data_IF_828564781104
#
_entry.id   IF_828564781104
#
_cell.length_a   1.000
_cell.length_b   1.000
_cell.length_c   1.000
_cell.angle_alpha   90.00
_cell.angle_beta   90.00
_cell.angle_gamma   90.00
#
_symmetry.space_group_name_H-M   'P 1'
#
loop_
_entity.id
_entity.type
_entity.pdbx_description
1 polymer ?
#
# COMPACT_ATOMS: atom_id res chain seq x y z
N UNK A 1 5.81 42.70 -12.52
CA UNK A 1 4.65 41.13 -11.98
C UNK A 1 5.44 40.45 -12.90
N UNK A 2 6.03 39.16 -11.78
CA UNK A 2 6.58 38.35 -12.70
C UNK A 2 5.54 37.24 -12.39
N UNK A 3 5.52 36.78 -13.73
CA UNK A 3 4.28 35.70 -14.25
C UNK A 3 5.58 34.28 -13.26
N UNK A 4 5.31 33.52 -12.51
CA UNK A 4 6.06 32.48 -11.88
C UNK A 4 6.05 31.16 -13.11
N UNK A 5 6.36 30.81 -14.00
CA UNK A 5 6.18 29.94 -15.18
C UNK A 5 6.07 28.57 -14.33
N UNK A 6 5.16 28.21 -14.14
CA UNK A 6 5.29 26.38 -13.77
C UNK A 6 6.42 25.68 -14.67
N UNK A 7 7.01 25.15 -14.56
CA UNK A 7 8.04 24.46 -15.23
C UNK A 7 7.55 23.25 -15.15
N UNK A 8 6.79 23.43 -16.61
CA UNK A 8 6.35 22.03 -17.44
C UNK A 8 7.53 20.84 -17.36
N UNK A 9 7.80 19.90 -16.78
CA UNK A 9 8.72 18.96 -16.54
C UNK A 9 8.09 17.90 -17.80
N UNK A 10 8.69 18.12 -19.21
CA UNK A 10 8.01 16.96 -20.08
C UNK A 10 7.88 15.45 -19.62
N UNK A 11 6.88 14.62 -20.07
CA UNK A 11 6.89 13.00 -19.63
C UNK A 11 7.65 12.34 -20.32
N UNK A 12 9.11 12.81 -20.58
CA UNK A 12 10.05 11.84 -20.40
C UNK A 12 11.07 12.49 -19.38
N UNK A 13 10.86 11.80 -18.39
CA UNK A 13 12.34 11.33 -17.40
C UNK A 13 11.67 11.38 -16.06
N UNK A 14 10.53 10.65 -15.68
CA UNK A 14 10.16 9.98 -14.30
C UNK A 14 10.54 8.60 -13.87
N UNK A 15 11.53 8.82 -13.04
CA UNK A 15 11.75 7.38 -12.83
C UNK A 15 11.26 6.18 -13.03
N UNK A 16 11.11 4.70 -12.84
CA UNK A 16 10.00 3.52 -12.19
C UNK A 16 9.20 4.39 -11.06
N UNK A 17 9.59 4.77 -10.13
CA UNK A 17 8.78 4.97 -8.56
C UNK A 17 8.35 6.10 -8.67
N UNK A 18 9.01 7.11 -9.54
CA UNK A 18 8.07 8.20 -9.32
C UNK A 18 6.57 8.46 -10.43
N UNK A 19 7.20 7.60 -11.57
CA UNK A 19 6.12 7.18 -12.71
C UNK A 19 4.97 5.88 -12.16
N UNK A 20 5.24 5.11 -11.19
CA UNK A 20 4.12 4.38 -9.89
C UNK A 20 3.49 5.52 -8.99
N UNK A 21 4.56 6.26 -8.76
CA UNK A 21 3.67 7.24 -7.24
C UNK A 21 2.67 8.07 -8.37
N UNK A 22 3.12 8.56 -9.52
CA UNK A 22 2.11 9.48 -10.35
C UNK A 22 0.78 8.66 -10.61
N UNK A 23 0.57 7.87 -10.66
CA UNK A 23 -0.22 6.74 -11.76
C UNK A 23 -1.44 6.54 -9.88
N UNK A 24 -1.00 6.39 -8.80
CA UNK A 24 -1.84 6.41 -7.58
C UNK A 24 -1.88 7.90 -7.09
N UNK A 25 -0.90 8.53 -7.32
CA UNK A 25 -1.55 10.01 -6.76
C UNK A 25 -2.63 10.71 -8.00
N UNK A 26 -2.55 10.60 -8.73
CA UNK A 26 -3.21 11.31 -9.99
C UNK A 26 -4.12 10.41 -10.76
N UNK A 27 -4.52 9.52 -11.18
CA UNK A 27 -5.28 8.39 -11.59
C UNK A 27 -6.35 7.83 -11.27
N UNK A 28 -5.83 7.02 -9.84
CA UNK A 28 -6.19 6.02 -9.36
C UNK A 28 -6.75 6.92 -7.77
N UNK A 29 -8.36 6.74 -7.62
CA UNK A 29 -9.12 7.33 -6.73
C UNK A 29 -9.82 6.51 -5.83
N UNK A 30 -9.72 7.00 -4.63
CA UNK A 30 -10.70 6.49 -3.54
C UNK A 30 -12.00 5.61 -4.28
N UNK A 31 -12.31 6.43 -4.96
CA UNK A 31 -13.86 5.46 -5.62
C UNK A 31 -13.48 4.10 -6.25
N UNK A 32 -12.08 3.85 -7.21
CA UNK A 32 -11.59 2.51 -7.38
C UNK A 32 -11.86 1.57 -6.23
N UNK A 33 -12.00 1.87 -4.60
CA UNK A 33 -11.76 0.84 -4.03
C UNK A 33 -13.21 1.20 -2.84
N UNK A 34 -13.86 1.67 -3.42
CA UNK A 34 -14.78 2.17 -2.09
C UNK A 34 -15.87 1.61 -2.67
N UNK A 35 -16.96 0.72 -1.14
CA UNK A 35 -18.30 0.43 -1.66
C UNK A 35 -19.26 0.93 -1.35
N UNK A 36 -20.30 0.58 -1.78
CA UNK A 36 -21.47 1.49 -1.79
C UNK A 36 -22.01 1.66 -0.06
N UNK A 37 -22.11 2.97 0.46
CA UNK A 37 -23.10 3.13 2.07
C UNK A 37 -24.54 2.09 1.86
N UNK A 38 -24.59 1.51 2.10
CA UNK A 38 -26.27 1.11 3.02
C UNK A 38 -26.88 1.81 3.50
N UNK A 39 -27.61 2.60 2.70
CA UNK A 39 -28.72 3.80 3.76
C UNK A 39 -30.32 3.13 4.07
N UNK A 40 -30.48 3.89 5.08
CA UNK A 40 -31.73 3.37 5.76
C UNK A 40 -32.64 4.66 6.13
N UNK A 41 -34.07 5.35 6.44
CA UNK A 41 -34.75 5.88 6.65
C UNK A 41 -34.93 6.25 8.27
N UNK A 42 -34.33 7.42 9.09
CA UNK A 42 -34.49 7.69 9.96
C UNK A 42 -35.53 7.03 10.97
N UNK A 43 -36.85 6.98 10.56
CA UNK A 43 -37.95 6.54 10.90
C UNK A 43 -37.80 4.73 11.26
N UNK A 44 -36.72 3.82 10.21
CA UNK A 44 -36.71 2.65 10.40
C UNK A 44 -36.56 1.88 11.73
N UNK A 45 -37.29 0.71 12.05
CA UNK A 45 -36.48 0.43 13.63
C UNK A 45 -34.79 -0.22 13.47
N UNK A 46 -34.66 0.37 14.33
CA UNK A 46 -33.68 -0.19 14.94
C UNK A 46 -33.31 -2.14 14.72
N UNK A 47 -34.68 -2.90 14.98
CA UNK A 47 -34.13 -4.03 14.21
C UNK A 47 -34.19 -4.43 13.46
N UNK A 48 -35.27 -3.97 12.54
CA UNK A 48 -34.61 -4.08 11.33
C UNK A 48 -33.39 -4.01 10.19
N UNK A 49 -32.98 -2.75 10.69
CA UNK A 49 -31.77 -2.24 10.56
C UNK A 49 -30.50 -3.13 10.75
N UNK A 50 -30.74 -3.80 11.93
CA UNK A 50 -29.75 -4.88 12.56
C UNK A 50 -29.81 -5.94 12.12
N UNK A 51 -30.94 -6.11 11.63
CA UNK A 51 -30.86 -7.16 10.50
C UNK A 51 -30.06 -6.79 9.18
N UNK A 52 -30.12 -6.02 8.58
CA UNK A 52 -29.42 -5.73 7.49
C UNK A 52 -27.97 -5.62 7.49
N UNK A 53 -27.78 -5.36 8.58
CA UNK A 53 -26.33 -5.35 9.22
C UNK A 53 -25.68 -6.47 9.53
N UNK A 54 -26.52 -7.49 10.15
CA UNK A 54 -26.09 -8.65 10.61
C UNK A 54 -25.95 -10.06 9.21
N UNK A 55 -26.99 -9.72 8.23
CA UNK A 55 -27.25 -10.13 6.89
C UNK A 55 -25.75 -10.06 6.09
N UNK A 56 -25.81 -8.94 5.85
CA UNK A 56 -24.70 -8.55 5.07
C UNK A 56 -22.93 -8.04 5.47
N UNK A 57 -23.25 -8.34 6.63
CA UNK A 57 -21.94 -8.50 7.32
C UNK A 57 -21.38 -6.64 8.08
N UNK A 58 -22.00 -5.83 7.44
CA UNK A 58 -22.19 -4.60 8.06
C UNK A 58 -21.93 -4.07 9.49
N UNK A 59 -20.65 -3.38 9.69
CA UNK A 59 -20.59 -2.23 10.62
C UNK A 59 -21.05 -0.86 10.90
N UNK A 60 -21.66 -0.38 9.78
CA UNK A 60 -22.50 0.59 9.95
C UNK A 60 -23.54 0.82 8.43
N UNK A 61 -24.10 1.69 8.67
CA UNK A 61 -24.92 2.37 7.60
C UNK A 61 -25.56 3.41 7.68
N UNK A 62 -25.56 4.13 6.44
CA UNK A 62 -26.15 5.77 6.43
C UNK A 62 -27.40 5.79 6.89
N UNK A 63 -27.69 6.72 7.15
CA UNK A 63 -28.93 7.57 7.83
C UNK A 63 -29.71 8.36 7.34
N UNK A 64 -30.64 8.34 6.62
CA UNK A 64 -31.05 9.49 5.70
C UNK A 64 -32.70 10.25 6.25
N UNK A 65 -32.93 11.15 6.31
CA UNK A 65 -34.01 11.77 6.47
C UNK A 65 -34.42 13.28 5.38
N UNK A 66 -35.74 13.09 5.04
CA UNK A 66 -35.98 13.81 3.53
C UNK A 66 -35.37 13.94 2.73
N UNK A 67 -34.60 12.57 2.34
CA UNK A 67 -34.00 12.26 0.81
C UNK A 67 -32.54 12.66 1.19
N UNK A 68 -32.07 12.86 1.89
CA UNK A 68 -30.39 13.67 2.36
C UNK A 68 -29.69 12.62 3.65
N UNK A 69 -28.85 12.43 3.09
CA UNK A 69 -27.43 11.51 4.24
C UNK A 69 -27.29 12.21 5.48
N UNK A 70 -28.36 12.11 6.39
CA UNK A 70 -27.76 13.06 7.70
C UNK A 70 -26.86 12.50 8.19
N UNK A 71 -26.05 11.62 8.66
CA UNK A 71 -24.95 10.73 9.40
C UNK A 71 -24.93 9.10 9.24
N UNK A 72 -24.45 8.47 9.99
CA UNK A 72 -24.46 7.16 10.29
C UNK A 72 -24.71 6.40 11.51
N UNK A 73 -24.93 5.25 11.81
CA UNK A 73 -25.02 4.47 12.70
C UNK A 73 -24.03 3.27 12.78
N UNK A 74 -23.35 2.73 13.78
CA UNK A 74 -22.98 1.76 13.90
C UNK A 74 -23.52 0.73 14.96
N UNK A 75 -23.38 -0.46 14.64
CA UNK A 75 -24.06 -1.58 14.61
C UNK A 75 -23.61 -1.85 16.43
N UNK A 76 -22.45 -1.92 16.57
CA UNK A 76 -22.41 -1.80 18.51
C UNK A 76 -23.18 -1.07 19.61
N UNK A 77 -23.80 0.47 18.16
CA UNK A 77 -24.13 1.23 19.27
C UNK A 77 -25.90 0.90 19.35
N UNK A 78 -26.32 0.59 18.58
CA UNK A 78 -27.54 0.37 18.51
C UNK A 78 -28.51 -0.45 19.27
N UNK A 79 -29.66 0.18 20.04
CA UNK A 79 -30.17 -0.28 21.13
C UNK A 79 -31.52 -0.68 20.38
N UNK A 80 -32.89 -0.43 20.91
CA UNK A 80 -34.15 -0.51 20.60
C UNK A 80 -34.44 0.97 20.32
N UNK A 81 -35.26 1.03 19.66
CA UNK A 81 -35.88 2.41 18.91
C UNK A 81 -35.67 2.91 17.74
N UNK A 82 -35.66 3.79 17.34
CA UNK A 82 -35.73 4.26 15.75
C UNK A 82 -34.59 4.74 14.99
N UNK A 83 -34.24 4.32 14.25
CA UNK A 83 -32.37 4.28 13.25
C UNK A 83 -31.95 6.49 13.38
N UNK A 84 -32.78 7.09 13.59
CA UNK A 84 -32.83 8.12 14.53
C UNK A 84 -32.35 8.59 15.31
N UNK A 85 -32.67 7.97 16.60
CA UNK A 85 -32.20 8.61 17.66
C UNK A 85 -30.88 7.88 18.11
N UNK A 86 -29.93 7.00 17.15
CA UNK A 86 -28.51 6.67 17.13
C UNK A 86 -27.16 7.44 16.26
N UNK A 87 -28.15 8.17 15.12
CA UNK A 87 -27.10 9.08 14.17
C UNK A 87 -26.05 9.65 14.88
N UNK A 88 -25.01 9.23 14.19
CA UNK A 88 -23.30 10.17 14.40
C UNK A 88 -23.18 10.84 13.41
N UNK A 89 -22.68 12.00 13.56
CA UNK A 89 -22.33 12.91 12.70
C UNK A 89 -21.31 12.66 11.44
N UNK A 90 -20.75 12.44 10.33
CA UNK A 90 -19.59 12.72 10.12
C UNK A 90 -18.96 13.74 10.27
N UNK A 91 -17.27 13.35 10.63
CA UNK A 91 -16.28 13.78 10.73
C UNK A 91 -15.64 14.24 9.54
N UNK A 92 -14.92 15.25 9.32
CA UNK A 92 -14.38 16.49 8.51
C UNK A 92 -13.15 15.07 8.25
N UNK A 93 -12.49 14.81 9.09
CA UNK A 93 -10.88 13.69 8.75
C UNK A 93 -11.67 12.33 8.45
N UNK A 94 -12.91 11.94 8.43
CA UNK A 94 -13.58 10.62 8.04
C UNK A 94 -14.03 10.62 6.70
N UNK A 95 -14.09 12.47 6.35
CA UNK A 95 -14.98 12.47 4.50
C UNK A 95 -14.18 12.88 3.67
N UNK A 96 -14.05 12.00 2.61
CA UNK A 96 -13.12 12.67 1.46
C UNK A 96 -13.91 12.63 -0.04
N UNK A 97 -13.68 13.17 -0.87
CA UNK A 97 -14.21 13.43 -2.06
C UNK A 97 -13.92 12.24 -2.87
N UNK A 98 -14.78 11.63 -3.66
CA UNK A 98 -14.38 10.55 -4.41
C UNK A 98 -12.87 10.85 -5.26
N UNK A 99 -13.14 12.09 -5.55
CA UNK A 99 -11.70 12.20 -6.78
C UNK A 99 -10.24 12.31 -5.83
N UNK A 100 -10.26 12.31 -4.31
CA UNK A 100 -9.09 11.89 -3.18
C UNK A 100 -8.51 10.81 -3.96
N UNK A 101 -7.18 10.80 -4.17
CA UNK A 101 -5.96 10.10 -4.51
C UNK A 101 -6.05 8.68 -3.99
N UNK A 102 -5.72 7.52 -4.71
CA UNK A 102 -5.80 6.11 -3.60
C UNK A 102 -4.72 6.23 -2.62
N UNK A 103 -3.46 6.84 -3.11
CA UNK A 103 -2.44 7.27 -2.28
C UNK A 103 -2.89 8.16 -1.08
N UNK A 104 -3.30 9.16 -0.80
CA UNK A 104 -3.83 9.72 0.13
C UNK A 104 -4.48 9.14 0.99
N UNK A 105 -5.90 8.55 0.66
CA UNK A 105 -6.39 7.38 1.18
C UNK A 105 -6.07 6.48 1.94
N UNK A 106 -4.94 5.80 1.41
CA UNK A 106 -4.17 4.68 2.28
C UNK A 106 -3.47 5.67 3.97
N UNK A 107 -2.98 6.79 3.21
CA UNK A 107 -2.68 7.36 4.75
C UNK A 107 -3.53 7.84 5.95
N UNK A 108 -4.36 8.30 5.44
CA UNK A 108 -5.91 8.49 6.04
C UNK A 108 -6.50 7.09 6.88
N UNK A 109 -6.56 5.76 6.22
CA UNK A 109 -6.58 4.93 6.76
C UNK A 109 -5.41 4.56 8.05
N UNK A 110 -4.49 5.16 8.32
CA UNK A 110 -3.88 4.92 9.06
C UNK A 110 -4.06 4.59 10.09
N UNK A 111 -5.21 6.16 10.86
CA UNK A 111 -5.14 6.70 11.96
C UNK A 111 -7.09 6.65 12.34
N UNK A 112 -7.69 6.20 10.80
CA UNK A 112 -9.29 5.50 10.81
C UNK A 112 -9.48 4.28 10.75
N UNK A 113 -10.77 3.92 10.96
CA UNK A 113 -11.10 2.61 10.56
C UNK A 113 -12.09 2.61 9.19
N UNK A 114 -12.83 3.80 8.97
CA UNK A 114 -13.26 3.78 7.98
C UNK A 114 -13.04 5.26 7.38
N UNK A 115 -13.11 5.75 6.10
CA UNK A 115 -13.55 7.10 5.28
C UNK A 115 -14.66 7.00 4.14
N UNK A 116 -15.50 7.84 4.84
CA UNK A 116 -16.90 8.15 3.97
C UNK A 116 -16.67 8.79 2.22
N UNK A 117 -16.86 8.68 1.69
CA UNK A 117 -16.86 9.17 0.25
C UNK A 117 -17.69 10.05 -0.18
N UNK A 118 -17.86 11.10 -0.26
CA UNK A 118 -18.86 11.90 -0.67
C UNK A 118 -18.72 12.28 -1.99
N UNK A 119 -19.45 12.31 -2.92
CA UNK A 119 -19.81 12.40 -4.44
C UNK A 119 -21.16 13.66 -4.56
N UNK A 120 -20.57 14.62 -5.04
CA UNK A 120 -21.47 15.80 -5.19
C UNK A 120 -21.68 16.55 -3.88
N UNK A 121 -23.14 16.21 -3.28
CA UNK A 121 -23.33 16.54 -2.31
C UNK A 121 -23.69 15.60 -0.79
N UNK A 122 -23.64 14.40 -1.64
CA UNK A 122 -24.03 12.69 -0.59
C UNK A 122 -22.96 12.32 -0.60
N UNK A 123 -23.34 11.67 1.18
CA UNK A 123 -22.07 10.63 0.83
C UNK A 123 -23.01 9.11 0.68
N UNK A 124 -22.28 8.88 -0.68
CA UNK A 124 -22.80 7.83 -0.89
C UNK A 124 -21.94 6.27 -1.03
N UNK A 125 -20.87 6.47 -0.12
CA UNK A 125 -19.88 4.97 -0.63
C UNK A 125 -19.29 5.11 0.83
N UNK A 126 -18.58 4.40 1.20
CA UNK A 126 -17.01 4.18 2.18
C UNK A 126 -16.19 3.30 1.67
N UNK A 127 -14.70 3.38 2.27
CA UNK A 127 -13.78 2.61 2.50
C UNK A 127 -13.64 2.26 4.04
N UNK A 128 -13.08 0.68 4.04
CA UNK A 128 -12.72 0.38 5.53
C UNK A 128 -11.33 -0.46 5.07
N UNK A 129 -10.21 -0.84 6.08
CA UNK A 129 -9.44 -1.80 6.10
C UNK A 129 -9.30 -2.95 5.26
N UNK A 130 -11.21 -3.41 4.97
CA UNK A 130 -11.18 -4.62 4.05
C UNK A 130 -10.67 -4.33 2.79
N UNK A 131 -10.84 -3.50 2.32
CA UNK A 131 -10.75 -3.01 0.94
C UNK A 131 -9.47 -2.86 0.43
N UNK A 132 -8.23 -2.77 1.19
CA UNK A 132 -7.00 -2.56 1.37
C UNK A 132 -6.52 -4.20 0.41
N UNK A 133 -7.55 -5.04 0.71
CA UNK A 133 -7.71 -6.42 -0.58
C UNK A 133 -7.80 -5.95 -1.95
N UNK A 134 -8.47 -4.91 -1.95
CA UNK A 134 -8.70 -4.41 -4.06
C UNK A 134 -7.62 -4.39 -4.26
N UNK A 135 -8.07 -5.18 -6.01
CA UNK A 135 -6.77 -4.89 -6.63
C UNK A 135 -5.99 -3.64 -7.08
N UNK A 136 -6.03 -2.29 -6.73
CA UNK A 136 -5.71 -1.04 -6.70
C UNK A 136 -4.77 -0.67 -5.65
N UNK A 137 -5.35 -1.69 -4.60
CA UNK A 137 -3.95 -1.53 -3.57
C UNK A 137 -3.07 -2.32 -3.59
N UNK A 138 -3.38 -3.74 -4.29
CA UNK A 138 -2.26 -4.90 -4.13
C UNK A 138 -1.68 -4.70 -5.29
N UNK A 139 -2.03 -3.78 -6.43
CA UNK A 139 -1.00 -3.55 -7.40
C UNK A 139 -0.35 -2.02 -7.17
N UNK A 140 -0.43 -1.56 -6.27
CA UNK A 140 0.18 -0.60 -5.72
C UNK A 140 1.96 -1.04 -5.11
N UNK A 141 0.89 -1.62 -4.18
CA UNK A 141 1.55 -2.67 -2.84
C UNK A 141 2.64 -3.80 -3.58
N UNK A 142 2.47 -4.17 -4.78
CA UNK A 142 3.44 -5.07 -5.32
C UNK A 142 4.79 -4.59 -6.52
N UNK A 143 4.02 -3.26 -7.10
CA UNK A 143 4.67 -2.25 -7.80
C UNK A 143 6.01 -1.48 -6.94
N UNK A 144 5.36 -0.89 -5.32
CA UNK A 144 6.27 -0.63 -4.40
C UNK A 144 7.45 -1.99 -4.12
N UNK A 145 7.36 -2.95 -4.14
CA UNK A 145 7.60 -4.23 -3.31
C UNK A 145 8.77 -4.34 -4.59
N UNK A 146 8.45 -5.03 -5.47
CA UNK A 146 9.29 -5.14 -7.16
C UNK A 146 10.28 -3.84 -7.30
N UNK A 147 10.02 -2.43 -7.30
CA UNK A 147 10.90 -1.24 -7.28
C UNK A 147 12.09 -1.46 -6.44
N UNK A 148 11.23 -2.15 -4.66
CA UNK A 148 12.77 -1.86 -4.02
C UNK A 148 13.59 -3.57 -4.54
N UNK A 149 13.03 -4.39 -5.08
CA UNK A 149 13.96 -5.55 -5.18
C UNK A 149 14.49 -5.29 -6.51
N UNK A 150 14.12 -4.25 -7.23
CA UNK A 150 15.22 -3.99 -8.63
C UNK A 150 16.05 -2.63 -8.45
N UNK A 151 15.88 -1.74 -7.63
CA UNK A 151 16.60 -0.84 -7.10
C UNK A 151 18.16 -1.57 -6.23
N UNK A 152 17.53 -2.04 -4.95
CA UNK A 152 18.92 -2.76 -4.30
C UNK A 152 19.77 -3.50 -5.36
N UNK A 153 19.05 -4.86 -6.14
CA UNK A 153 19.60 -5.36 -7.27
C UNK A 153 21.49 -4.30 -8.09
N UNK A 154 20.44 -2.83 -8.39
CA UNK A 154 21.12 -2.34 -9.26
C UNK A 154 22.14 -1.16 -8.11
N UNK A 155 21.68 -0.97 -6.95
CA UNK A 155 22.63 -0.37 -5.57
C UNK A 155 23.63 -2.06 -5.69
N UNK A 156 23.41 -3.39 -5.82
CA UNK A 156 24.59 -4.19 -5.30
C UNK A 156 25.47 -4.07 -6.24
N UNK A 157 24.88 -3.98 -7.98
CA UNK A 157 26.01 -4.05 -8.84
C UNK A 157 26.75 -3.00 -8.88
N UNK A 158 26.30 -1.36 -8.72
CA UNK A 158 27.31 -0.39 -8.69
C UNK A 158 27.94 -0.39 -7.54
N UNK A 159 27.79 -0.68 -6.24
CA UNK A 159 28.48 -0.19 -4.99
C UNK A 159 29.60 -1.81 -4.72
N UNK A 160 29.31 -3.20 -4.68
CA UNK A 160 29.85 -3.83 -4.82
C UNK A 160 29.96 -5.18 -5.77
N UNK A 161 30.90 -4.63 -7.22
CA UNK A 161 31.53 -5.21 -8.52
C UNK A 161 32.08 -6.15 -7.97
N UNK A 162 32.21 -6.78 -9.42
CA UNK A 162 33.18 -8.07 -9.53
C UNK A 162 33.30 -9.53 -8.38
N UNK A 163 31.64 -9.09 -8.34
CA UNK A 163 31.17 -10.16 -7.38
C UNK A 163 31.65 -9.94 -5.57
N UNK A 164 31.97 -9.16 -5.47
CA UNK A 164 32.18 -8.65 -4.15
C UNK A 164 31.03 -9.05 -3.16
N UNK A 165 30.18 -8.88 -3.94
CA UNK A 165 28.78 -9.34 -3.24
C UNK A 165 28.35 -10.42 -2.58
N UNK A 166 28.90 -11.68 -3.19
CA UNK A 166 29.18 -13.07 -2.84
C UNK A 166 29.78 -13.21 -1.59
N UNK A 167 30.26 -12.67 -0.74
CA UNK A 167 31.05 -12.85 1.02
C UNK A 167 30.10 -12.31 1.77
N UNK A 168 28.87 -11.84 1.13
CA UNK A 168 27.70 -11.37 2.15
C UNK A 168 26.51 -12.41 2.37
N UNK A 169 26.70 -13.31 1.81
CA UNK A 169 25.33 -14.74 1.53
C UNK A 169 26.63 -15.92 1.57
N UNK A 170 25.72 -17.09 2.42
CA UNK A 170 26.08 -18.31 2.62
C UNK A 170 26.34 -18.81 1.87
N UNK A 171 26.76 -20.32 1.72
CA UNK A 171 27.08 -21.46 0.56
C UNK A 171 25.97 -21.62 0.23
N UNK A 172 24.55 -22.00 0.96
CA UNK A 172 23.31 -22.36 0.74
C UNK A 172 22.72 -21.55 -0.28
N UNK A 173 22.75 -19.86 0.05
CA UNK A 173 22.33 -19.04 -0.20
C UNK A 173 22.81 -19.01 -1.96
N UNK A 174 24.00 -18.88 -2.21
CA UNK A 174 24.71 -18.93 -3.28
C UNK A 174 24.67 -19.95 -4.09
N UNK A 175 24.83 -21.10 -3.69
CA UNK A 175 24.01 -22.62 -4.52
C UNK A 175 22.71 -22.45 -4.81
N UNK A 176 21.78 -21.73 -3.97
CA UNK A 176 20.48 -21.44 -4.45
C UNK A 176 20.49 -20.40 -5.71
N UNK A 177 21.06 -19.53 -5.73
CA UNK A 177 21.14 -18.54 -6.89
C UNK A 177 21.77 -19.57 -7.88
N UNK A 178 22.74 -20.20 -7.85
CA UNK A 178 23.33 -20.85 -9.38
C UNK A 178 22.55 -21.80 -9.84
N UNK A 179 21.73 -22.35 -9.27
CA UNK A 179 20.22 -23.53 -9.37
C UNK A 179 19.41 -22.47 -10.18
N UNK A 180 19.09 -21.51 -9.91
CA UNK A 180 18.05 -20.42 -10.69
C UNK A 180 18.84 -19.98 -11.58
N UNK A 181 19.96 -19.78 -11.59
CA UNK A 181 21.11 -19.14 -12.69
C UNK A 181 21.34 -20.51 -13.74
N UNK A 182 21.38 -21.47 -13.05
CA UNK A 182 21.41 -22.77 -14.49
C UNK A 182 20.02 -23.09 -14.88
N UNK A 183 18.86 -22.88 -14.48
CA UNK A 183 17.67 -22.76 -14.97
C UNK A 183 17.17 -22.05 -16.09
N UNK A 184 17.78 -20.67 -15.66
CA UNK A 184 17.71 -19.52 -16.61
C UNK A 184 18.34 -20.00 -17.82
N UNK A 185 19.64 -20.02 -18.03
CA UNK A 185 20.41 -20.39 -18.83
C UNK A 185 20.06 -21.45 -19.81
N UNK A 186 19.84 -22.15 -18.98
CA UNK A 186 19.01 -23.76 -19.75
C UNK A 186 17.69 -22.92 -21.25
N UNK A 187 16.89 -22.04 -20.42
CA UNK A 187 16.27 -21.15 -21.40
C UNK A 187 16.64 -20.15 -22.58
N UNK A 188 18.09 -20.28 -22.54
CA UNK A 188 18.97 -18.96 -23.51
C UNK A 188 18.63 -17.26 -22.87
N UNK A 189 18.57 -17.25 -21.54
CA UNK A 189 18.57 -15.75 -21.28
C UNK A 189 19.50 -15.47 -20.96
N UNK A 190 20.06 -14.04 -21.62
CA UNK A 190 21.49 -13.87 -21.18
C UNK A 190 20.92 -13.21 -19.96
N UNK A 191 21.54 -13.28 -18.98
CA UNK A 191 21.92 -13.21 -17.54
C UNK A 191 23.00 -13.33 -16.97
N UNK A 192 23.15 -13.02 -15.35
CA UNK A 192 24.46 -12.74 -14.66
C UNK A 192 23.86 -13.36 -13.48
N UNK A 193 24.62 -14.02 -12.68
CA UNK A 193 24.37 -14.81 -11.51
C UNK A 193 23.87 -14.05 -10.45
N UNK A 194 24.17 -12.58 -10.33
CA UNK A 194 23.41 -11.39 -9.67
C UNK A 194 21.85 -11.45 -9.86
N UNK A 195 21.59 -11.95 -11.08
CA UNK A 195 20.35 -11.93 -11.31
C UNK A 195 19.33 -12.44 -10.92
N UNK A 196 19.89 -13.48 -10.24
CA UNK A 196 18.93 -14.55 -9.66
C UNK A 196 19.24 -14.71 -8.19
N UNK A 197 19.62 -13.61 -7.55
CA UNK A 197 19.42 -13.06 -6.47
C UNK A 197 17.88 -12.88 -6.02
N UNK A 198 17.28 -13.65 -4.62
CA UNK A 198 15.99 -13.21 -4.02
C UNK A 198 16.29 -12.04 -3.32
N UNK A 199 14.70 -11.64 -2.90
CA UNK A 199 14.78 -10.18 -1.89
C UNK A 199 15.62 -10.36 -0.27
N UNK A 200 15.09 -11.93 -0.12
CA UNK A 200 15.77 -12.24 1.19
C UNK A 200 17.91 -11.82 0.75
N UNK A 201 18.11 -12.47 -0.58
CA UNK A 201 19.51 -12.17 -0.33
C UNK A 201 19.92 -10.79 -0.32
N UNK A 202 19.06 -10.44 -1.17
CA UNK A 202 19.48 -8.80 -1.38
C UNK A 202 19.37 -8.12 0.19
N UNK A 203 18.60 -7.94 0.89
CA UNK A 203 18.88 -8.05 1.98
C UNK A 203 20.07 -8.28 2.57
N UNK A 204 20.16 -9.63 3.42
CA UNK A 204 21.30 -9.98 3.70
C UNK A 204 22.71 -9.59 3.24
N UNK A 205 22.54 -8.97 1.73
CA UNK A 205 23.48 -8.14 1.58
C UNK A 205 23.69 -6.66 1.75
N UNK A 206 22.45 -6.15 1.83
CA UNK A 206 22.24 -4.80 2.07
C UNK A 206 22.78 -4.41 3.60
N UNK A 207 22.11 -5.75 4.48
CA UNK A 207 22.78 -5.21 6.16
C UNK A 207 23.97 -5.57 6.15
N UNK A 208 24.62 -6.68 5.54
CA UNK A 208 25.90 -7.15 6.36
C UNK A 208 26.89 -6.05 5.53
N UNK A 209 26.67 -5.41 4.49
CA UNK A 209 27.60 -4.93 3.94
C UNK A 209 27.31 -3.32 4.68
N UNK A 210 28.85 -2.83 5.32
CA UNK A 210 28.61 -1.57 5.84
C UNK A 210 28.67 -0.45 4.71
N UNK A 211 29.12 -0.53 3.97
CA UNK A 211 28.80 0.77 2.89
C UNK A 211 27.54 0.96 2.05
N UNK A 212 26.65 -0.28 1.91
CA UNK A 212 24.87 -0.28 1.27
C UNK A 212 24.12 -0.10 2.95
N UNK A 213 24.79 -0.16 3.96
CA UNK A 213 23.69 0.19 5.20
C UNK A 213 23.82 1.27 5.00
N UNK A 214 24.64 1.80 5.03
CA UNK A 214 24.78 3.38 5.16
C UNK A 214 24.34 4.18 4.23
N UNK A 215 24.10 3.87 2.94
CA UNK A 215 23.39 4.34 2.28
C UNK A 215 21.42 4.38 1.86
N UNK A 216 21.20 3.69 2.78
CA UNK A 216 19.60 3.66 2.77
C UNK A 216 19.15 4.08 4.56
N UNK A 217 17.93 4.76 4.00
CA UNK A 217 17.70 5.53 5.56
C UNK A 217 16.97 4.18 6.17
N UNK A 218 17.85 3.37 7.11
CA UNK A 218 17.51 2.24 7.64
C UNK A 218 18.32 2.75 9.64
N UNK A 219 17.28 2.76 10.12
CA UNK A 219 17.62 2.96 11.76
C UNK A 219 18.87 1.92 12.56
N UNK A 220 18.56 0.87 11.94
CA UNK A 220 19.58 -0.30 12.78
C UNK A 220 19.47 -1.36 11.83
N UNK A 221 20.15 -2.34 11.90
CA UNK A 221 20.58 -3.60 11.49
C UNK A 221 19.51 -4.57 11.49
N UNK A 222 18.77 -4.27 12.80
CA UNK A 222 17.90 -5.15 13.52
C UNK A 222 16.34 -4.68 12.74
N UNK A 223 16.66 -3.53 12.79
CA UNK A 223 15.14 -2.81 12.56
C UNK A 223 14.90 -3.01 10.71
N UNK A 224 16.54 -2.82 10.20
CA UNK A 224 15.93 -3.05 8.71
C UNK A 224 16.04 -4.52 8.04
N UNK A 225 16.68 -5.44 9.29
CA UNK A 225 16.20 -6.50 8.58
C UNK A 225 14.60 -7.38 8.87
N UNK A 226 14.05 -6.59 10.15
CA UNK A 226 12.62 -6.21 10.40
C UNK A 226 11.86 -6.29 9.08
N UNK A 227 11.85 -5.03 8.51
CA UNK A 227 11.40 -4.36 7.64
C UNK A 227 11.10 -5.16 6.68
N UNK A 228 12.73 -5.23 5.86
CA UNK A 228 12.85 -6.41 4.38
C UNK A 228 12.49 -8.20 4.85
N UNK A 229 12.39 -8.74 5.84
CA UNK A 229 11.53 -9.61 5.88
C UNK A 229 10.14 -9.60 6.07
N UNK A 230 9.51 -8.07 6.68
CA UNK A 230 8.02 -7.58 6.45
C UNK A 230 7.61 -7.51 5.12
N UNK A 231 8.63 -6.98 4.41
CA UNK A 231 8.60 -6.91 3.14
C UNK A 231 7.94 -8.08 1.87
N UNK A 232 8.71 -8.61 2.31
CA UNK A 232 9.29 -10.37 2.19
C UNK A 232 7.79 -10.73 2.15
N UNK A 233 7.31 -11.00 3.35
CA UNK A 233 5.95 -11.81 4.06
C UNK A 233 5.17 -11.40 2.97
N UNK A 234 5.12 -9.61 2.89
CA UNK A 234 4.02 -9.09 2.13
C UNK A 234 4.30 -9.62 0.56
N UNK A 235 5.30 -9.79 -0.38
CA UNK A 235 5.46 -10.03 -1.27
C UNK A 235 4.78 -11.29 -1.70
N UNK A 236 4.96 -11.86 -0.85
CA UNK A 236 4.67 -14.02 -0.97
C UNK A 236 3.06 -13.70 -0.84
N UNK A 237 2.46 -13.24 0.37
CA UNK A 237 1.02 -13.16 0.21
C UNK A 237 0.43 -12.26 -1.16
N UNK A 238 0.65 -11.28 -2.19
CA UNK A 238 0.57 -10.89 -2.77
C UNK A 238 0.99 -11.72 -3.88
N UNK A 239 1.83 -12.28 -4.30
CA UNK A 239 2.50 -12.71 -5.08
C UNK A 239 1.54 -14.00 -5.97
N UNK A 240 0.92 -14.99 -4.37
CA UNK A 240 -0.16 -16.00 -4.12
C UNK A 240 -1.39 -15.79 -4.08
N UNK A 241 -1.76 -14.16 -4.53
CA UNK A 241 -3.21 -13.90 -4.08
C UNK A 241 -3.94 -14.06 -2.78
N UNK A 242 -3.15 -14.29 -1.97
CA UNK A 242 -3.22 -14.66 -0.28
C UNK A 242 -3.73 -13.48 -0.08
N UNK A 243 -4.92 -13.42 1.31
CA UNK A 243 -5.53 -12.69 2.29
C UNK A 243 -4.28 -12.52 3.17
N UNK A 244 -3.13 -11.20 3.07
CA UNK A 244 -2.43 -10.62 3.54
C UNK A 244 -3.52 -9.38 5.03
N UNK A 245 -4.33 -9.68 4.90
CA UNK A 245 -4.91 -8.91 6.13
C UNK A 245 -4.91 -9.76 7.25
N UNK A 246 -4.98 -11.27 7.36
CA UNK A 246 -4.51 -12.20 8.01
C UNK A 246 -2.95 -12.08 8.88
N UNK A 247 -2.21 -11.46 8.24
CA UNK A 247 -0.90 -11.03 8.36
C UNK A 247 -0.40 -10.05 9.04
N UNK A 248 -1.22 -9.10 8.40
CA UNK A 248 -0.53 -7.98 8.19
C UNK A 248 -2.10 -6.74 8.73
N UNK A 249 -1.51 -6.11 10.09
CA UNK A 249 -2.72 -4.93 10.31
C UNK A 249 -2.88 -3.80 9.40
N UNK A 250 -3.51 -3.21 9.32
CA UNK A 250 -4.22 -1.99 8.24
C UNK A 250 -2.89 -1.05 8.64
N UNK A 251 -2.64 -0.62 9.64
CA UNK A 251 -1.71 0.26 10.38
C UNK A 251 -0.06 0.05 9.82
N UNK A 252 0.08 -1.46 9.78
CA UNK A 252 1.64 -1.64 9.56
C UNK A 252 1.60 -2.00 8.27
N UNK A 253 0.59 -2.29 7.04
CA UNK A 253 0.82 -1.99 5.79
C UNK A 253 1.29 -0.65 5.62
N UNK A 254 0.28 0.24 5.66
CA UNK A 254 -0.02 1.99 5.89
C UNK A 254 2.24 2.07 5.94
N UNK A 255 2.22 1.77 7.56
CA UNK A 255 3.80 2.01 7.68
C UNK A 255 5.11 1.40 6.79
N UNK A 256 4.54 0.12 6.43
CA UNK A 256 5.42 -0.52 4.90
C UNK A 256 5.69 0.45 3.77
N UNK A 257 4.10 0.84 3.54
CA UNK A 257 3.80 1.79 2.48
C UNK A 257 5.33 2.51 2.60
N UNK A 258 5.01 3.72 3.96
CA UNK A 258 5.70 4.71 4.27
C UNK A 258 7.26 4.33 3.98
N UNK A 259 7.72 3.66 4.50
CA UNK A 259 9.21 3.14 4.48
C UNK A 259 9.49 2.98 3.75
N UNK A 260 8.64 2.04 3.03
CA UNK A 260 9.14 1.75 1.19
C UNK A 260 9.32 3.09 0.26
N UNK A 261 8.14 3.76 0.26
CA UNK A 261 8.57 5.12 -0.32
C UNK A 261 9.59 5.81 -0.07
N UNK A 262 10.28 6.14 0.96
CA UNK A 262 11.39 6.64 1.88
C UNK A 262 12.74 6.09 1.32
N UNK A 263 12.56 4.35 1.08
CA UNK A 263 13.54 3.82 0.22
C UNK A 263 14.01 3.86 -1.06
N UNK A 264 12.59 3.99 -1.43
CA UNK A 264 12.67 4.39 -3.20
C UNK A 264 13.12 4.91 -3.73
N UNK A 265 12.84 6.62 -3.08
CA UNK A 265 12.99 7.76 -3.01
C UNK A 265 14.87 7.89 -3.27
N UNK A 266 15.25 7.41 -1.84
CA UNK A 266 16.50 7.22 -1.39
C UNK A 266 18.10 6.46 -2.97
N UNK A 267 17.05 5.35 -3.04
CA UNK A 267 17.39 4.30 -4.45
C UNK A 267 17.41 5.20 -5.41
N UNK A 268 16.46 6.01 -6.08
CA UNK A 268 16.72 7.15 -7.12
C UNK A 268 17.59 7.79 -6.86
N UNK A 269 17.05 8.75 -6.03
CA UNK A 269 18.70 9.94 -6.18
C UNK A 269 20.27 9.24 -6.03
N UNK A 270 20.46 8.47 -5.64
CA UNK A 270 21.52 7.29 -5.53
C UNK A 270 22.13 6.78 -6.71
N UNK A 271 21.07 6.18 -7.06
CA UNK A 271 21.15 6.28 -8.93
C UNK A 271 20.97 6.86 -10.19
N UNK A 272 20.53 8.49 -9.63
CA UNK A 272 20.85 9.37 -10.93
C UNK A 272 19.54 9.06 -11.67
N UNK A 273 18.33 8.31 -11.10
CA UNK A 273 16.95 8.65 -11.97
C UNK A 273 16.22 9.62 -11.45
#
# INVERSE_FOLDING_TARGET
MQIRRQKFIPYHSLSPHQSLRSLFLHNITVNHIAELLEIVEGETNTTDALSIMKDNGYDCLGVEADGKVVGYMERKDLGEGLCKTYIKSFLTAEVVSDSTSLLQTLYLLKDTKRIFVIEGNQITKLVTHADLQKPPVQLYLFGQVSLVEMYLLQLIKQYLPNNTWKIHLDEQRLNRAKQIFQQRQSINEQIELIDCLQLCDKRDIVISSQKLFHLLPLESKNKGERYFRRLEQLRNNLAHAQDFTNSFTSSEIITIVEQTERILRICEELLGE
#
